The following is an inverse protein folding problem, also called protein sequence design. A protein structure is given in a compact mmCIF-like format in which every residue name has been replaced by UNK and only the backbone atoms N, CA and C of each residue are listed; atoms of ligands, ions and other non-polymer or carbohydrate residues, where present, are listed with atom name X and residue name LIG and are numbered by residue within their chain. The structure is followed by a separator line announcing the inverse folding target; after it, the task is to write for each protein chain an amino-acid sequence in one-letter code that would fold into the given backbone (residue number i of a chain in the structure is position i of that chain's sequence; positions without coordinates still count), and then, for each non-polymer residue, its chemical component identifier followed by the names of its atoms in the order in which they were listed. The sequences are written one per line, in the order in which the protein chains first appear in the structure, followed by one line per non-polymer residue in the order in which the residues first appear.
data_IF_263719874722
#
_entry.id   IF_263719874722
#
_cell.length_a   1.000
_cell.length_b   1.000
_cell.length_c   1.000
_cell.angle_alpha   90.00
_cell.angle_beta   90.00
_cell.angle_gamma   90.00
#
_symmetry.space_group_name_H-M   'P 1'
#
loop_
_entity.id
_entity.type
_entity.pdbx_description
1 polymer ?
#
# COMPACT_ATOMS: atom_id res chain seq x y z
N UNK A 1 -7.45 15.30 1.57
CA UNK A 1 -6.99 14.27 2.55
C UNK A 1 -5.25 14.93 2.91
N UNK A 2 -5.02 14.84 4.51
CA UNK A 2 -3.72 14.91 4.49
C UNK A 2 -2.77 13.87 4.49
N UNK A 3 -1.51 13.55 4.46
CA UNK A 3 -0.69 12.90 4.54
C UNK A 3 -0.61 11.74 5.72
N UNK A 4 -0.81 12.15 6.94
CA UNK A 4 -1.31 11.08 8.14
C UNK A 4 -2.69 10.30 7.81
N UNK A 5 -3.79 10.85 7.44
CA UNK A 5 -4.57 10.41 7.11
C UNK A 5 -4.18 9.59 5.67
N UNK A 6 -3.07 9.70 4.81
CA UNK A 6 -2.85 8.41 3.71
C UNK A 6 -2.45 7.81 4.01
N UNK A 7 -1.41 7.72 4.99
CA UNK A 7 -0.38 6.72 5.81
C UNK A 7 -1.17 5.93 6.56
N UNK A 8 -2.45 6.62 7.63
CA UNK A 8 -2.88 5.29 8.58
C UNK A 8 -4.06 4.36 7.64
N UNK A 9 -4.35 4.92 6.51
CA UNK A 9 -5.71 4.04 5.37
C UNK A 9 -4.77 3.20 4.77
N UNK A 10 -3.45 3.60 4.22
CA UNK A 10 -2.73 2.86 3.57
C UNK A 10 -2.34 1.39 4.35
N UNK A 11 -1.73 1.43 5.52
CA UNK A 11 -1.24 0.77 6.17
C UNK A 11 -2.42 0.12 6.94
N UNK A 12 -3.51 0.19 7.35
CA UNK A 12 -4.73 -0.01 7.55
C UNK A 12 -5.22 -1.36 6.06
N UNK A 13 -5.42 -0.52 5.11
CA UNK A 13 -5.52 -1.50 3.88
C UNK A 13 -4.75 -2.66 3.49
N UNK A 14 -3.20 -2.92 3.74
CA UNK A 14 -2.09 -3.58 3.87
C UNK A 14 -2.30 -4.21 4.37
N UNK A 15 -2.44 -3.85 6.05
CA UNK A 15 -3.11 -5.03 7.18
C UNK A 15 -4.05 -5.98 6.80
N UNK A 16 -5.41 -5.46 6.08
CA UNK A 16 -6.61 -6.45 5.53
C UNK A 16 -6.23 -7.30 4.76
N UNK A 17 -5.65 -6.95 3.87
CA UNK A 17 -4.70 -7.37 2.77
C UNK A 17 -4.13 -8.68 2.84
N UNK A 18 -3.26 -8.11 3.98
CA UNK A 18 -1.69 -9.41 3.91
C UNK A 18 -2.12 -10.58 5.36
N UNK A 19 -3.38 -9.78 6.15
CA UNK A 19 -3.75 -10.56 7.23
C UNK A 19 -2.75 -10.36 7.74
N UNK A 20 -2.18 -8.59 8.69
CA UNK A 20 -0.92 -8.86 9.57
C UNK A 20 -1.87 -7.59 10.16
N UNK A 21 -1.05 -7.35 11.23
CA UNK A 21 -1.60 -6.70 12.79
C UNK A 21 -1.03 -4.94 12.33
N UNK A 22 -1.82 -4.00 12.01
CA UNK A 22 -1.21 -2.94 11.87
C UNK A 22 0.00 -2.35 12.30
N UNK A 23 0.77 -2.83 13.48
CA UNK A 23 1.46 -2.50 14.08
C UNK A 23 2.80 -3.01 13.61
N UNK A 24 2.34 -4.53 12.54
CA UNK A 24 4.09 -4.80 12.02
C UNK A 24 3.89 -3.93 10.76
N UNK A 25 3.13 -2.98 10.27
CA UNK A 25 3.60 -2.36 9.05
C UNK A 25 4.15 -1.25 9.44
N UNK A 26 5.63 -0.61 9.33
CA UNK A 26 6.54 0.34 9.38
C UNK A 26 6.77 0.83 8.21
N UNK A 27 6.72 2.17 8.23
CA UNK A 27 7.33 3.31 7.29
C UNK A 27 7.88 1.99 5.84
N UNK A 28 9.17 1.75 6.64
CA UNK A 28 10.27 1.34 5.68
C UNK A 28 9.74 -0.55 5.50
N UNK A 29 8.81 -0.51 5.50
CA UNK A 29 8.69 -2.15 5.72
C UNK A 29 8.43 -2.47 4.02
N UNK A 30 9.03 -3.44 3.51
CA UNK A 30 9.24 -3.91 2.52
C UNK A 30 8.04 -4.81 2.06
N UNK A 31 7.33 -4.32 0.85
CA UNK A 31 5.73 -5.40 0.75
C UNK A 31 6.52 -6.82 0.38
N UNK A 32 7.69 -7.19 -0.25
CA UNK A 32 8.16 -8.90 -0.26
C UNK A 32 9.06 -9.43 0.79
N UNK A 33 9.72 -8.70 0.99
CA UNK A 33 11.14 -8.88 1.75
C UNK A 33 10.72 -9.11 3.37
N UNK A 34 9.69 -7.93 3.74
CA UNK A 34 9.45 -7.67 5.20
C UNK A 34 8.46 -8.41 5.46
N UNK A 35 7.10 -7.89 4.47
CA UNK A 35 5.40 -8.08 4.70
C UNK A 35 5.32 -9.89 3.93
N UNK A 36 6.11 -10.10 3.39
CA UNK A 36 5.60 -11.27 2.80
C UNK A 36 4.85 -11.49 1.63
N UNK A 37 5.00 -10.22 1.08
CA UNK A 37 3.55 -10.54 -0.33
C UNK A 37 4.12 -11.06 -1.17
N UNK A 38 3.37 -12.17 -1.89
CA UNK A 38 3.81 -12.45 -3.21
C UNK A 38 3.17 -11.09 -4.24
N UNK A 39 3.65 -11.95 -5.98
CA UNK A 39 2.64 -11.58 -6.83
C UNK A 39 1.77 -11.12 -6.98
N UNK A 40 0.62 -12.21 -6.92
CA UNK A 40 -0.59 -12.35 -6.68
C UNK A 40 -0.93 -11.09 -5.44
N UNK A 41 -0.73 -10.71 -4.42
CA UNK A 41 -1.09 -10.44 -3.08
C UNK A 41 -0.39 -9.17 -4.06
N UNK A 42 0.34 -8.48 -4.25
CA UNK A 42 0.84 -7.23 -4.88
C UNK A 42 -0.06 -6.70 -5.74
N UNK A 43 -0.75 -7.65 -6.81
CA UNK A 43 -1.90 -7.49 -7.52
C UNK A 43 -2.86 -6.91 -6.51
N UNK A 44 -3.47 -7.65 -5.70
CA UNK A 44 -4.64 -7.70 -4.56
C UNK A 44 -4.35 -6.06 -4.33
N UNK A 45 -3.22 -6.24 -3.36
CA UNK A 45 -2.69 -4.31 -2.86
C UNK A 45 -3.10 -3.24 -3.60
N UNK A 46 -2.77 -3.46 -5.18
CA UNK A 46 -3.19 -1.98 -6.04
C UNK A 46 -4.96 -2.18 -5.88
N UNK A 47 -5.20 -3.26 -6.19
CA UNK A 47 -6.68 -3.11 -6.07
C UNK A 47 -7.10 -2.37 -5.49
N UNK A 48 -7.01 -2.72 -3.81
CA UNK A 48 -7.37 -2.61 -2.27
C UNK A 48 -7.21 -0.56 -2.46
N UNK A 49 -6.11 -0.63 -2.65
CA UNK A 49 -5.71 0.92 -2.62
C UNK A 49 -6.96 1.70 -3.56
N UNK A 50 -6.79 1.45 -5.16
CA UNK A 50 -7.79 2.10 -5.46
C UNK A 50 -9.14 2.46 -5.13
N UNK A 51 -9.54 0.78 -4.45
CA UNK A 51 -10.92 1.23 -4.33
C UNK A 51 -11.26 1.73 -3.15
N UNK A 52 -10.11 1.50 -1.86
CA UNK A 52 -10.00 2.48 -0.98
C UNK A 52 -10.22 4.14 -1.01
N UNK A 53 -9.27 4.36 -2.61
CA UNK A 53 -8.97 5.95 -2.19
C UNK A 53 -10.09 6.39 -2.89
N UNK A 54 -10.42 5.71 -4.35
CA UNK A 54 -11.37 5.94 -5.12
C UNK A 54 -9.98 6.31 -6.34
N UNK A 55 -9.52 5.86 -6.62
CA UNK A 55 -8.38 6.33 -8.05
C UNK A 55 -8.09 5.20 -8.26
N UNK A 56 -7.65 5.65 -9.97
CA UNK A 56 -6.94 4.86 -11.09
C UNK A 56 -5.52 4.87 -10.57
N UNK A 57 -4.74 3.55 -10.44
CA UNK A 57 -3.25 3.92 -10.61
C UNK A 57 -2.63 3.20 -12.02
N UNK A 58 -1.69 4.09 -12.29
CA UNK A 58 -0.78 3.41 -13.48
C UNK A 58 -0.61 2.05 -12.82
N UNK A 59 -0.71 0.61 -13.16
CA UNK A 59 -0.41 -0.72 -12.79
C UNK A 59 1.31 -1.04 -12.79
N UNK A 60 2.02 -0.48 -13.40
CA UNK A 60 3.41 -0.61 -14.00
C UNK A 60 4.10 0.19 -12.90
N UNK A 61 3.35 1.63 -13.12
CA UNK A 61 4.03 2.53 -11.88
C UNK A 61 4.16 1.85 -10.55
N UNK A 62 3.03 1.33 -10.14
CA UNK A 62 2.42 0.79 -9.01
C UNK A 62 3.37 -0.61 -8.16
N UNK A 63 3.54 -1.23 -9.23
CA UNK A 63 4.63 -2.18 -9.27
C UNK A 63 5.89 -1.76 -8.68
N UNK A 64 6.32 -1.04 -9.15
CA UNK A 64 7.76 -0.55 -8.35
C UNK A 64 7.99 0.12 -7.40
N UNK A 65 6.85 0.24 -6.52
CA UNK A 65 6.44 0.93 -4.92
C UNK A 65 7.14 -0.54 -5.01
N UNK A 66 8.04 -0.33 -3.41
CA UNK A 66 8.81 -1.57 -3.03
C UNK A 66 8.07 -1.30 -1.21
N UNK A 67 7.99 -0.30 -0.76
CA UNK A 67 7.85 -0.19 0.73
C UNK A 67 6.56 0.97 0.81
N UNK A 68 6.17 0.76 2.23
CA UNK A 68 4.74 1.50 2.87
C UNK A 68 5.09 2.91 2.78
N UNK A 69 6.01 3.26 2.85
CA UNK A 69 6.37 4.95 2.96
C UNK A 69 6.15 5.27 1.32
N UNK A 70 6.99 4.36 0.44
CA UNK A 70 6.61 4.39 -1.35
C UNK A 70 5.06 4.44 -1.68
N UNK A 71 4.53 3.81 -1.24
CA UNK A 71 3.22 3.22 -1.40
C UNK A 71 2.07 4.46 -0.84
N UNK A 72 2.77 5.17 0.04
CA UNK A 72 1.88 6.39 0.31
C UNK A 72 2.19 7.74 -0.16
N UNK A 73 3.39 7.41 -0.47
CA UNK A 73 3.59 9.00 -1.72
C UNK A 73 3.19 8.47 -2.83
N UNK A 74 3.41 7.19 -3.43
CA UNK A 74 2.60 7.12 -4.57
C UNK A 74 1.19 7.13 -4.80
N UNK A 75 0.86 6.95 -3.77
CA UNK A 75 -1.11 7.20 -3.66
C UNK A 75 -1.43 8.55 -3.50
N UNK A 76 -0.54 9.72 -2.52
CA UNK A 76 -1.29 10.83 -2.58
C UNK A 76 -0.68 11.60 -3.53
N UNK A 77 -0.05 11.41 -4.30
CA UNK A 77 0.44 11.74 -5.85
C UNK A 77 -0.99 12.03 -6.90
N UNK A 78 -2.22 10.93 -6.03
CA UNK A 78 -2.95 10.82 -7.08
C UNK A 78 -4.11 12.11 -6.15
N UNK A 79 -4.40 12.02 -4.52
CA UNK A 79 -5.06 13.05 -4.37
C UNK A 79 -4.84 14.24 -4.37
#
# INVERSE_FOLDING_TARGET
MNLEEVKHRTKKTVANVLKLDESEITDGANFIFDLGADSMQSMLLIAAFEEEFDIEMDVEKAQEVQTIGGAVEFIAAYL
#
